data_IF_714378590644
#
_entry.id   IF_714378590644
#
_cell.length_a   1.000
_cell.length_b   1.000
_cell.length_c   1.000
_cell.angle_alpha   90.00
_cell.angle_beta   90.00
_cell.angle_gamma   90.00
#
_symmetry.space_group_name_H-M   'P 1'
#
loop_
_entity.id
_entity.type
_entity.pdbx_description
1 polymer ?
#
# COMPACT_ATOMS: atom_id res chain seq x y z
N UNK A 1 -5.76 -62.19 67.06
CA UNK A 1 -6.66 -61.70 66.67
C UNK A 1 -6.61 -60.32 66.63
N UNK A 2 -7.00 -59.57 66.02
CA UNK A 2 -7.32 -58.00 65.43
C UNK A 2 -7.91 -57.18 66.82
N UNK A 3 -7.44 -56.46 67.51
CA UNK A 3 -8.79 -55.60 68.30
C UNK A 3 -9.51 -54.92 67.67
N UNK A 4 -10.98 -55.34 68.08
CA UNK A 4 -11.88 -54.42 67.16
C UNK A 4 -12.33 -53.09 67.61
N UNK A 5 -11.54 -52.31 66.36
CA UNK A 5 -11.63 -50.23 66.99
C UNK A 5 -13.13 -50.53 67.34
N UNK A 6 -13.45 -49.13 67.89
CA UNK A 6 -14.18 -48.34 68.76
C UNK A 6 -15.19 -47.80 67.60
N UNK A 7 -16.28 -46.83 67.39
CA UNK A 7 -16.74 -45.99 66.67
C UNK A 7 -16.19 -45.27 66.39
N UNK A 8 -15.38 -44.52 67.89
CA UNK A 8 -15.10 -43.24 67.31
C UNK A 8 -12.90 -43.23 67.26
N UNK A 9 -12.91 -44.24 66.95
CA UNK A 9 -11.52 -44.72 66.51
C UNK A 9 -11.57 -44.75 64.83
N UNK A 10 -12.48 -44.78 64.39
CA UNK A 10 -13.15 -44.97 63.36
C UNK A 10 -13.49 -43.72 62.04
N UNK A 11 -13.64 -42.41 62.95
CA UNK A 11 -14.06 -40.84 62.17
C UNK A 11 -12.43 -40.35 63.44
N UNK A 12 -12.52 -39.28 62.05
CA UNK A 12 -11.62 -38.33 62.26
C UNK A 12 -12.04 -36.86 62.43
N UNK A 13 -12.69 -36.55 63.96
CA UNK A 13 -13.21 -35.29 63.76
C UNK A 13 -12.58 -34.46 63.61
N UNK A 14 -12.79 -33.09 62.77
CA UNK A 14 -12.19 -31.74 63.15
C UNK A 14 -12.89 -31.04 64.23
N UNK A 15 -12.35 -30.54 65.38
CA UNK A 15 -12.82 -29.63 66.38
C UNK A 15 -12.98 -28.40 65.00
N UNK A 16 -14.02 -27.72 65.32
CA UNK A 16 -14.31 -26.09 65.13
C UNK A 16 -13.43 -25.35 65.80
N UNK A 17 -13.58 -25.67 66.80
CA UNK A 17 -12.97 -25.00 67.91
C UNK A 17 -11.48 -24.46 67.41
N UNK A 18 -10.74 -24.97 66.90
CA UNK A 18 -9.39 -25.44 66.43
C UNK A 18 -8.81 -24.55 65.67
N UNK A 19 -9.82 -24.14 64.70
CA UNK A 19 -9.72 -23.38 63.45
C UNK A 19 -9.43 -21.78 63.43
N UNK A 20 -10.15 -21.37 64.68
CA UNK A 20 -9.70 -19.75 64.52
C UNK A 20 -10.45 -19.06 64.40
N UNK A 21 -11.78 -19.11 63.36
CA UNK A 21 -12.42 -18.52 62.91
C UNK A 21 -13.86 -19.11 62.67
N UNK A 22 -14.40 -17.66 63.16
CA UNK A 22 -16.45 -18.10 62.93
C UNK A 22 -16.99 -18.54 61.46
N UNK A 23 -16.46 -18.01 60.47
CA UNK A 23 -16.80 -18.48 59.25
C UNK A 23 -15.66 -17.91 58.20
N UNK A 24 -16.05 -18.79 57.19
CA UNK A 24 -14.90 -18.79 56.07
C UNK A 24 -15.06 -17.61 55.17
N UNK A 25 -15.44 -16.47 55.07
CA UNK A 25 -15.08 -15.24 54.70
C UNK A 25 -13.74 -14.61 55.94
N UNK A 26 -13.61 -15.20 56.89
CA UNK A 26 -12.55 -13.91 57.40
C UNK A 26 -11.25 -15.06 57.45
N UNK A 27 -11.38 -16.11 56.38
CA UNK A 27 -10.43 -16.85 55.81
C UNK A 27 -9.45 -16.16 54.85
N UNK A 28 -8.27 -15.42 54.80
CA UNK A 28 -8.06 -15.01 53.77
C UNK A 28 -7.30 -16.44 52.41
N UNK A 29 -7.63 -15.53 51.36
CA UNK A 29 -6.90 -16.52 49.96
C UNK A 29 -5.31 -16.94 49.96
N UNK A 30 -5.80 -18.30 50.32
CA UNK A 30 -4.27 -18.92 49.94
C UNK A 30 -4.02 -18.63 48.66
N UNK A 31 -2.55 -17.86 48.08
CA UNK A 31 -2.11 -17.70 46.90
C UNK A 31 -1.26 -18.80 46.65
N UNK A 32 -0.57 -19.70 47.83
CA UNK A 32 0.12 -20.31 47.61
C UNK A 32 -0.35 -22.15 47.19
N UNK A 33 1.02 -22.66 46.98
CA UNK A 33 0.56 -23.79 45.59
C UNK A 33 0.84 -24.84 47.36
N UNK A 34 -0.51 -25.86 47.70
CA UNK A 34 0.06 -26.28 48.74
C UNK A 34 0.32 -28.01 47.59
N UNK A 35 1.16 -28.38 48.46
CA UNK A 35 2.14 -29.66 48.17
C UNK A 35 2.78 -30.12 46.92
N UNK A 36 3.01 -28.67 46.09
CA UNK A 36 3.45 -28.85 44.83
C UNK A 36 5.19 -28.38 44.77
N UNK A 37 5.54 -28.04 45.93
CA UNK A 37 6.86 -27.38 45.74
C UNK A 37 7.57 -27.89 44.44
N UNK A 38 8.15 -29.56 44.19
CA UNK A 38 8.89 -29.85 43.09
C UNK A 38 8.20 -29.33 42.10
N UNK A 39 7.64 -29.08 41.82
CA UNK A 39 6.51 -29.00 40.24
C UNK A 39 7.02 -27.43 40.12
N UNK A 40 6.86 -26.19 41.24
CA UNK A 40 7.05 -25.35 41.52
C UNK A 40 8.46 -24.99 41.25
N UNK A 41 9.81 -25.82 41.84
CA UNK A 41 10.79 -25.38 41.83
C UNK A 41 11.67 -25.86 40.32
N UNK A 42 10.44 -26.43 39.43
CA UNK A 42 10.79 -26.91 37.97
C UNK A 42 10.14 -25.88 37.52
N UNK A 43 9.46 -25.19 37.76
CA UNK A 43 8.87 -24.17 36.47
C UNK A 43 9.50 -22.66 36.75
N UNK A 44 10.15 -22.34 38.20
CA UNK A 44 11.09 -21.41 38.09
C UNK A 44 12.07 -21.82 37.73
N UNK A 45 13.06 -22.63 37.71
CA UNK A 45 14.23 -23.06 37.10
C UNK A 45 13.83 -22.69 35.50
N UNK A 46 12.49 -23.53 34.93
CA UNK A 46 12.63 -23.48 33.76
C UNK A 46 12.28 -22.27 33.48
N UNK A 47 11.37 -21.10 33.94
CA UNK A 47 11.49 -19.46 33.56
C UNK A 47 12.16 -18.64 33.56
N UNK A 48 13.25 -19.59 34.35
CA UNK A 48 14.92 -18.58 34.83
C UNK A 48 15.52 -18.45 33.69
N UNK A 49 15.39 -19.57 32.74
CA UNK A 49 16.61 -19.94 31.46
C UNK A 49 16.06 -18.31 30.42
N UNK A 50 17.01 -17.72 30.03
CA UNK A 50 16.72 -16.84 29.06
C UNK A 50 16.80 -17.43 27.13
N UNK A 51 17.46 -18.31 27.46
CA UNK A 51 17.95 -18.82 26.09
C UNK A 51 16.72 -19.38 25.53
N UNK A 52 16.53 -19.58 23.99
CA UNK A 52 15.70 -19.94 23.18
C UNK A 52 15.72 -21.43 22.92
N UNK A 53 14.94 -22.45 22.68
CA UNK A 53 14.97 -23.26 22.41
C UNK A 53 14.14 -24.00 23.77
N UNK A 54 14.15 -24.14 24.90
CA UNK A 54 13.40 -24.34 25.91
C UNK A 54 12.39 -24.06 26.05
N UNK A 55 11.26 -25.25 26.27
CA UNK A 55 9.95 -25.63 26.51
C UNK A 55 9.49 -26.09 27.72
N UNK A 56 8.58 -25.44 28.54
CA UNK A 56 8.02 -25.84 30.04
C UNK A 56 6.92 -26.89 29.36
N UNK A 57 6.46 -28.51 30.09
CA UNK A 57 5.82 -29.35 29.63
C UNK A 57 4.94 -29.72 30.96
N UNK A 58 3.98 -29.32 31.66
CA UNK A 58 3.04 -29.54 33.00
C UNK A 58 2.31 -30.51 32.94
N UNK A 59 2.60 -31.69 33.15
CA UNK A 59 2.13 -33.11 33.51
C UNK A 59 1.44 -33.27 34.99
N UNK A 60 0.12 -33.78 35.33
CA UNK A 60 -0.33 -33.98 36.13
C UNK A 60 -1.69 -34.45 36.14
N UNK A 61 -2.36 -35.02 37.63
CA UNK A 61 -4.12 -35.24 37.28
C UNK A 61 -4.88 -34.59 36.82
N UNK A 62 -6.35 -34.82 36.46
CA UNK A 62 -7.08 -33.96 36.16
C UNK A 62 -7.55 -33.36 37.64
N UNK A 63 -8.52 -32.24 37.61
CA UNK A 63 -8.62 -31.21 38.54
C UNK A 63 -8.01 -30.93 39.62
N UNK A 64 -6.39 -31.07 39.20
CA UNK A 64 -5.40 -30.59 40.46
C UNK A 64 -5.51 -29.33 40.50
N UNK A 65 -5.99 -28.39 39.37
CA UNK A 65 -5.98 -26.78 39.60
C UNK A 65 -4.53 -26.48 38.80
N UNK A 66 -3.62 -27.27 38.38
CA UNK A 66 -2.66 -27.25 37.23
C UNK A 66 -2.50 -25.96 36.17
N UNK A 67 -3.63 -25.48 35.58
CA UNK A 67 -3.20 -24.43 34.61
C UNK A 67 -3.29 -22.83 35.75
N UNK A 68 -4.50 -23.00 36.40
CA UNK A 68 -4.41 -22.22 37.37
C UNK A 68 -3.02 -21.35 38.39
N UNK A 69 -2.81 -22.41 38.91
CA UNK A 69 -1.30 -22.24 39.37
C UNK A 69 -0.21 -21.63 38.27
N UNK A 70 -0.13 -22.69 36.92
CA UNK A 70 0.69 -22.35 35.91
C UNK A 70 0.23 -20.95 35.75
N UNK A 71 -0.28 -20.32 35.37
CA UNK A 71 -0.92 -19.30 34.79
C UNK A 71 -0.52 -18.08 36.09
N UNK A 72 -1.02 -18.24 37.26
CA UNK A 72 -0.72 -17.31 38.46
C UNK A 72 0.72 -17.06 38.14
N UNK A 73 1.77 -18.38 37.93
CA UNK A 73 2.95 -17.76 38.74
C UNK A 73 3.25 -17.29 37.22
N UNK A 74 2.92 -17.68 35.88
CA UNK A 74 3.75 -17.04 35.13
C UNK A 74 3.13 -15.41 34.73
N UNK A 75 2.13 -15.43 35.32
CA UNK A 75 1.86 -13.73 35.33
C UNK A 75 2.37 -13.21 36.65
N UNK A 76 2.91 -13.52 37.44
CA UNK A 76 3.49 -12.90 38.88
C UNK A 76 4.91 -12.86 37.36
N UNK A 77 6.18 -13.91 37.39
CA UNK A 77 6.89 -13.28 36.84
C UNK A 77 7.08 -12.30 35.51
N UNK A 78 5.94 -12.53 34.69
CA UNK A 78 5.84 -11.65 33.22
C UNK A 78 5.76 -10.30 34.01
N UNK A 79 5.36 -9.58 34.96
CA UNK A 79 5.18 -8.65 35.15
C UNK A 79 6.81 -7.84 35.42
N UNK A 80 7.92 -8.89 35.59
CA UNK A 80 9.42 -8.10 36.24
C UNK A 80 10.21 -8.31 34.66
N UNK A 81 9.22 -8.59 33.69
CA UNK A 81 10.07 -9.22 32.23
C UNK A 81 10.01 -7.40 31.67
N UNK A 82 10.96 -7.67 30.28
CA UNK A 82 10.82 -6.47 29.19
C UNK A 82 9.14 -6.44 28.95
N UNK A 83 8.65 -5.50 28.41
CA UNK A 83 7.32 -5.21 27.37
C UNK A 83 7.83 -5.53 26.41
N UNK A 84 7.05 -6.83 25.30
CA UNK A 84 7.77 -6.65 24.19
C UNK A 84 7.47 -5.86 23.13
N UNK A 85 8.18 -5.64 21.89
CA UNK A 85 7.56 -4.77 20.84
C UNK A 85 6.78 -4.94 20.42
N UNK A 86 5.81 -4.01 20.02
CA UNK A 86 4.61 -4.29 18.88
C UNK A 86 4.95 -4.66 17.33
N UNK A 87 4.09 -5.29 16.77
CA UNK A 87 4.71 -6.01 15.58
C UNK A 87 2.93 -5.67 14.15
N UNK A 88 3.78 -4.87 13.57
CA UNK A 88 3.23 -4.06 12.21
C UNK A 88 3.37 -5.03 11.34
N UNK A 89 2.28 -5.70 10.17
CA UNK A 89 2.22 -6.09 8.59
C UNK A 89 2.66 -4.59 8.17
N UNK A 90 3.48 -4.47 6.88
CA UNK A 90 2.73 -3.57 6.03
C UNK A 90 3.32 -3.79 4.44
N UNK A 91 2.57 -3.14 3.48
CA UNK A 91 2.73 -3.56 2.04
C UNK A 91 4.31 -4.13 1.49
N UNK A 92 4.36 -4.57 0.91
CA UNK A 92 5.80 -5.03 0.12
C UNK A 92 5.69 -4.51 -1.43
N UNK A 93 6.06 -3.22 -1.38
CA UNK A 93 6.34 -3.08 -2.96
C UNK A 93 7.09 -3.58 -4.12
N UNK A 94 7.97 -4.40 -3.68
CA UNK A 94 8.41 -5.28 -4.07
C UNK A 94 8.25 -6.65 -4.40
N UNK A 95 7.37 -7.01 -3.83
CA UNK A 95 6.79 -8.78 -3.79
C UNK A 95 5.01 -8.43 -3.03
N UNK A 96 4.37 -7.83 -3.46
CA UNK A 96 2.67 -7.88 -2.94
C UNK A 96 2.63 -8.64 -2.10
N UNK A 97 2.61 -10.15 -2.33
CA UNK A 97 2.53 -11.21 -1.85
C UNK A 97 2.75 -11.58 -0.81
N UNK A 98 3.94 -10.98 -0.52
CA UNK A 98 4.68 -11.14 1.30
C UNK A 98 4.76 -9.55 2.02
N UNK A 99 3.60 -9.36 2.35
CA UNK A 99 4.12 -8.65 3.30
C UNK A 99 5.45 -8.52 4.38
N UNK A 100 6.10 -7.26 4.37
CA UNK A 100 6.61 -7.12 5.26
C UNK A 100 6.68 -6.79 6.84
N UNK A 101 7.40 -7.59 8.12
CA UNK A 101 6.97 -7.77 9.46
C UNK A 101 8.09 -6.23 9.78
N UNK A 102 7.56 -5.01 10.72
CA UNK A 102 8.12 -4.01 11.10
C UNK A 102 7.79 -4.52 12.63
N UNK A 103 8.87 -4.79 13.62
CA UNK A 103 8.89 -4.54 14.89
C UNK A 103 9.41 -2.87 15.56
N UNK A 104 8.55 -2.87 16.89
CA UNK A 104 8.62 -0.99 17.19
C UNK A 104 8.49 -1.04 18.44
N UNK A 105 8.89 -0.42 19.34
CA UNK A 105 8.85 -0.14 20.64
C UNK A 105 7.17 -0.38 21.23
N UNK A 106 7.26 -0.49 22.24
CA UNK A 106 5.78 -0.77 22.75
C UNK A 106 5.09 0.77 22.59
N UNK A 107 3.86 0.77 22.12
CA UNK A 107 2.98 1.69 22.06
C UNK A 107 2.86 2.58 20.14
N UNK A 108 4.30 2.36 19.96
CA UNK A 108 4.69 3.33 19.04
C UNK A 108 4.10 2.56 17.58
N UNK A 109 3.46 1.09 17.02
CA UNK A 109 2.88 0.57 16.22
C UNK A 109 1.63 1.67 16.12
N UNK A 110 1.16 1.67 17.39
CA UNK A 110 -0.31 2.66 16.70
C UNK A 110 0.28 4.02 16.61
N UNK A 111 0.67 4.02 16.78
CA UNK A 111 1.43 5.86 16.45
C UNK A 111 1.64 5.87 15.24
N UNK A 112 2.87 4.78 14.34
CA UNK A 112 2.52 5.26 13.33
C UNK A 112 1.30 4.50 12.34
N UNK A 113 0.29 3.94 12.44
CA UNK A 113 -0.81 2.82 11.97
C UNK A 113 -1.91 4.26 11.90
N UNK A 114 -1.67 5.41 12.88
CA UNK A 114 -2.60 6.82 12.92
C UNK A 114 -1.66 8.07 12.15
N UNK A 115 -0.39 7.92 11.91
CA UNK A 115 -0.05 8.85 11.37
C UNK A 115 0.51 8.69 9.80
N UNK A 116 0.32 7.41 9.48
CA UNK A 116 0.19 6.43 7.54
C UNK A 116 -1.41 7.17 7.87
N UNK A 117 -2.35 6.81 8.48
CA UNK A 117 -3.76 7.54 7.95
C UNK A 117 -4.23 8.69 7.58
N UNK A 118 -3.04 9.55 8.53
CA UNK A 118 -3.37 10.93 8.65
C UNK A 118 -3.11 11.48 7.62
N UNK A 119 -1.40 11.22 7.03
CA UNK A 119 -0.74 11.01 5.72
C UNK A 119 -1.63 11.26 4.55
N UNK A 120 -1.92 9.88 4.30
CA UNK A 120 -2.89 9.54 3.43
C UNK A 120 -4.04 10.32 3.13
N UNK A 121 -4.98 10.76 4.13
CA UNK A 121 -6.05 11.67 4.33
C UNK A 121 -5.89 13.17 3.54
N UNK A 122 -4.22 13.40 4.34
CA UNK A 122 -3.66 14.79 4.17
C UNK A 122 -3.45 15.03 3.00
N UNK A 123 -2.88 13.76 1.77
CA UNK A 123 -2.42 13.60 0.26
C UNK A 123 -3.28 13.60 -0.67
N UNK A 124 -5.14 12.65 -0.08
CA UNK A 124 -6.09 12.95 -0.92
C UNK A 124 -6.61 14.44 -0.91
N UNK A 125 -6.43 15.35 -0.03
CA UNK A 125 -6.60 16.78 0.48
C UNK A 125 -6.09 17.28 -0.13
N UNK A 126 -4.43 17.70 -0.34
CA UNK A 126 -3.68 18.42 -0.37
C UNK A 126 -3.58 17.99 -2.44
N UNK A 127 -3.09 16.68 -2.90
CA UNK A 127 -2.98 16.51 -4.23
C UNK A 127 -3.36 16.86 -5.23
N UNK A 128 -5.25 17.07 -5.19
CA UNK A 128 -6.01 17.32 -6.01
C UNK A 128 -5.74 19.07 -5.83
N UNK A 129 -5.79 19.84 -4.86
CA UNK A 129 -6.09 21.50 -4.98
C UNK A 129 -4.61 21.62 -6.05
N UNK A 130 -3.33 21.35 -5.58
CA UNK A 130 -2.11 22.11 -6.06
C UNK A 130 -2.72 21.60 -7.79
N UNK A 131 -2.97 20.38 -8.38
CA UNK A 131 -3.47 20.54 -9.84
C UNK A 131 -4.83 21.29 -10.20
N UNK A 132 -5.38 21.85 -9.00
CA UNK A 132 -6.20 23.08 -9.38
C UNK A 132 -5.60 24.44 -9.79
N UNK A 133 -4.12 24.43 -9.03
CA UNK A 133 -3.53 25.57 -8.85
C UNK A 133 -3.42 26.05 -10.23
N UNK A 134 -3.60 27.61 -10.19
CA UNK A 134 -3.23 28.74 -10.90
C UNK A 134 -1.96 28.02 -12.10
N UNK A 135 -0.52 28.45 -10.93
CA UNK A 135 0.73 28.05 -11.40
C UNK A 135 0.95 26.55 -12.35
N UNK A 136 -0.24 25.63 -11.59
CA UNK A 136 -0.07 24.32 -12.32
C UNK A 136 -0.64 24.22 -14.05
N UNK A 137 -1.94 24.99 -13.76
CA UNK A 137 -2.45 25.57 -15.00
C UNK A 137 -1.82 26.02 -16.18
N UNK A 138 -1.03 27.09 -15.86
CA UNK A 138 0.15 28.14 -16.62
C UNK A 138 1.19 27.22 -16.97
N UNK A 139 1.77 26.80 -16.29
CA UNK A 139 2.81 26.21 -16.74
C UNK A 139 2.36 24.63 -17.30
N UNK A 140 1.30 23.85 -17.56
CA UNK A 140 0.80 22.96 -18.35
C UNK A 140 0.50 24.04 -19.67
N UNK A 141 -0.70 24.91 -19.61
CA UNK A 141 -0.28 25.60 -20.90
C UNK A 141 0.19 25.75 -21.70
N UNK A 142 1.49 26.62 -20.88
CA UNK A 142 3.16 26.69 -21.72
C UNK A 142 3.79 25.61 -22.65
N UNK A 143 3.41 24.50 -21.79
CA UNK A 143 3.53 23.31 -22.72
C UNK A 143 3.10 22.75 -23.53
N UNK A 144 1.90 23.33 -23.55
CA UNK A 144 0.90 22.64 -24.60
C UNK A 144 1.00 23.80 -26.22
N UNK A 145 0.91 24.64 -25.65
CA UNK A 145 1.15 25.96 -26.48
C UNK A 145 2.70 25.83 -27.12
N UNK A 146 3.58 25.50 -27.07
CA UNK A 146 4.90 25.45 -27.48
C UNK A 146 5.18 23.87 -27.98
N UNK A 147 4.18 22.84 -27.61
CA UNK A 147 4.01 21.69 -28.53
C UNK A 147 3.23 22.29 -29.54
N UNK A 148 1.89 23.25 -29.70
CA UNK A 148 1.03 23.56 -30.81
C UNK A 148 1.79 24.27 -32.01
N UNK A 149 2.92 25.20 -31.12
CA UNK A 149 3.70 26.02 -31.96
C UNK A 149 4.85 25.31 -33.03
N UNK A 150 5.29 24.51 -32.58
CA UNK A 150 6.20 23.49 -33.06
C UNK A 150 5.59 22.43 -33.85
N UNK A 151 4.57 21.94 -33.67
CA UNK A 151 3.92 21.35 -35.02
C UNK A 151 3.00 22.10 -35.79
N UNK A 152 2.93 23.15 -35.45
CA UNK A 152 2.33 24.08 -36.71
C UNK A 152 3.26 24.69 -38.00
N UNK A 153 4.53 24.98 -36.90
CA UNK A 153 5.74 25.73 -37.43
C UNK A 153 6.08 24.55 -38.69
N UNK A 154 6.54 23.09 -38.42
CA UNK A 154 6.51 21.65 -38.96
C UNK A 154 5.92 21.74 -40.48
N UNK A 155 4.63 21.77 -40.26
CA UNK A 155 3.51 21.51 -41.07
C UNK A 155 3.86 22.31 -42.18
N UNK A 156 3.88 23.86 -41.65
CA UNK A 156 3.55 25.11 -42.46
C UNK A 156 5.37 25.12 -43.30
N UNK A 157 6.45 24.70 -42.74
CA UNK A 157 7.70 24.42 -43.72
C UNK A 157 6.79 23.48 -44.61
N UNK A 158 6.76 22.16 -44.55
CA UNK A 158 6.11 21.29 -45.54
C UNK A 158 4.92 21.86 -46.81
N UNK A 159 4.38 22.68 -46.08
CA UNK A 159 3.08 23.62 -47.17
C UNK A 159 3.33 24.25 -48.13
N UNK A 160 4.77 25.01 -47.39
CA UNK A 160 5.66 26.34 -48.44
C UNK A 160 6.26 24.87 -48.94
N UNK A 161 6.83 24.49 -48.93
CA UNK A 161 7.53 23.35 -50.14
C UNK A 161 6.77 22.42 -50.70
N UNK A 162 5.64 22.10 -50.64
CA UNK A 162 4.60 21.82 -51.44
C UNK A 162 4.27 23.13 -52.38
N UNK A 163 3.93 23.96 -51.92
CA UNK A 163 3.60 24.78 -52.59
C UNK A 163 4.30 25.40 -53.75
N UNK A 164 6.29 25.60 -53.84
CA UNK A 164 6.54 26.10 -54.49
C UNK A 164 7.33 25.50 -55.44
N UNK A 165 6.55 23.78 -54.97
CA UNK A 165 6.73 22.27 -56.04
C UNK A 165 5.31 22.25 -57.03
N UNK A 166 4.71 23.53 -57.14
CA UNK A 166 2.95 22.91 -57.51
C UNK A 166 2.43 22.24 -56.65
N UNK A 167 2.12 21.61 -55.71
CA UNK A 167 1.35 20.46 -54.44
C UNK A 167 0.77 21.33 -53.44
N UNK A 168 -0.37 21.07 -52.86
CA UNK A 168 -0.98 21.04 -51.84
C UNK A 168 -1.10 20.35 -50.92
N UNK A 169 -0.91 20.95 -49.52
CA UNK A 169 -1.48 19.97 -48.11
C UNK A 169 -3.17 19.61 -48.18
N UNK A 170 -3.97 18.53 -47.86
CA UNK A 170 -5.22 18.58 -47.46
C UNK A 170 -5.16 17.52 -46.61
N UNK A 171 -6.67 18.55 -45.83
CA UNK A 171 -6.65 16.90 -44.99
C UNK A 171 -7.98 15.88 -45.61
N UNK A 172 -7.64 14.81 -45.54
CA UNK A 172 -8.49 13.38 -45.88
C UNK A 172 -8.56 12.34 -44.54
N UNK A 173 -10.24 12.20 -45.22
CA UNK A 173 -10.17 11.23 -43.84
C UNK A 173 -8.81 9.79 -43.60
N UNK A 174 -8.46 9.59 -44.19
CA UNK A 174 -7.11 8.59 -43.99
C UNK A 174 -6.13 9.77 -43.15
N UNK A 175 -5.94 11.07 -42.88
CA UNK A 175 -5.02 11.95 -42.87
C UNK A 175 -4.81 12.60 -43.49
N UNK A 176 -3.31 13.60 -43.35
CA UNK A 176 -2.74 14.59 -44.32
C UNK A 176 -2.27 13.60 -45.57
N UNK A 177 -2.91 14.63 -46.75
CA UNK A 177 -2.09 14.10 -48.42
C UNK A 177 -1.75 15.28 -48.74
N UNK A 178 -0.31 15.05 -49.34
CA UNK A 178 -0.20 16.00 -50.78
C UNK A 178 -0.70 15.48 -51.91
N UNK A 179 -1.71 17.00 -52.78
CA UNK A 179 -1.98 16.77 -53.94
C UNK A 179 -1.92 17.56 -54.76
N UNK A 180 -1.28 17.13 -56.28
CA UNK A 180 -0.92 18.36 -57.48
C UNK A 180 -1.92 19.17 -57.32
N UNK A 181 -1.30 20.31 -57.62
CA UNK A 181 -2.41 21.40 -57.80
C UNK A 181 -1.78 22.14 -59.37
N UNK A 182 -3.07 22.75 -59.66
CA UNK A 182 -3.29 22.97 -60.79
C UNK A 182 -3.10 24.68 -61.15
N UNK A 183 -2.95 25.09 -62.16
CA UNK A 183 -2.77 26.44 -62.36
C UNK A 183 -3.70 27.30 -61.32
N UNK A 184 -4.89 27.61 -61.72
CA UNK A 184 -5.48 27.51 -60.29
C UNK A 184 -5.48 27.92 -59.19
N UNK A 185 -4.47 27.22 -58.83
CA UNK A 185 -4.45 26.60 -57.23
C UNK A 185 -5.31 25.58 -56.36
N UNK A 186 -6.01 24.59 -57.04
CA UNK A 186 -6.80 23.63 -56.61
C UNK A 186 -6.39 22.77 -57.20
N UNK A 187 -6.95 21.43 -55.76
CA UNK A 187 -6.29 20.24 -56.54
C UNK A 187 -6.53 19.95 -57.90
N UNK A 188 -5.52 19.47 -58.72
CA UNK A 188 -6.21 18.49 -60.11
C UNK A 188 -6.68 17.69 -60.17
N UNK A 189 -7.81 17.55 -60.48
CA UNK A 189 -8.62 16.21 -61.04
C UNK A 189 -8.05 15.23 -61.76
N UNK A 190 -8.93 14.25 -61.76
CA UNK A 190 -7.98 13.02 -62.20
C UNK A 190 -8.03 13.04 -64.19
N UNK A 191 -8.88 13.99 -64.43
CA UNK A 191 -8.95 14.12 -66.14
C UNK A 191 -7.88 15.01 -66.49
N UNK A 192 -8.12 16.21 -65.78
CA UNK A 192 -6.90 17.14 -66.19
C UNK A 192 -5.02 16.75 -66.01
N UNK A 193 -5.19 15.59 -65.24
CA UNK A 193 -4.29 14.81 -65.19
C UNK A 193 -3.47 13.91 -66.16
N UNK A 194 -4.20 13.10 -66.84
CA UNK A 194 -4.43 12.42 -67.69
C UNK A 194 -4.27 13.34 -69.10
N UNK A 195 -5.12 14.52 -68.86
CA UNK A 195 -4.50 14.67 -70.70
C UNK A 195 -3.04 15.69 -70.33
N UNK A 196 -2.59 15.92 -69.20
CA UNK A 196 -0.88 15.84 -69.25
C UNK A 196 -0.20 15.13 -70.65
N UNK A 197 1.03 16.23 -70.79
CA UNK A 197 2.02 15.45 -71.47
C UNK A 197 3.17 14.26 -70.32
N UNK A 198 3.33 13.23 -70.56
CA UNK A 198 3.68 12.09 -70.79
C UNK A 198 5.31 12.78 -69.78
N UNK A 199 6.00 13.72 -69.71
CA UNK A 199 7.05 14.47 -69.26
C UNK A 199 6.65 15.12 -67.76
N UNK A 200 5.39 15.55 -67.89
CA UNK A 200 4.89 16.27 -66.75
C UNK A 200 4.39 15.43 -65.39
N UNK A 201 4.10 14.41 -66.65
CA UNK A 201 3.36 13.45 -65.51
C UNK A 201 4.83 12.43 -64.69
N UNK A 202 5.70 12.52 -65.18
CA UNK A 202 6.82 11.73 -64.96
C UNK A 202 7.05 12.86 -63.42
N UNK A 203 7.30 13.92 -64.15
CA UNK A 203 7.50 15.51 -63.36
C UNK A 203 6.61 15.30 -61.99
N UNK A 204 5.60 15.54 -61.71
CA UNK A 204 4.51 15.27 -60.83
C UNK A 204 4.56 14.08 -59.87
N UNK A 205 5.06 12.49 -60.80
CA UNK A 205 5.23 11.62 -59.98
C UNK A 205 6.29 11.22 -58.73
N UNK A 206 7.68 12.20 -59.54
CA UNK A 206 8.65 12.46 -58.64
C UNK A 206 8.24 13.29 -57.87
N UNK A 207 8.13 14.18 -57.85
CA UNK A 207 7.83 15.85 -56.82
C UNK A 207 6.91 14.70 -55.94
N UNK A 208 5.56 14.14 -56.43
CA UNK A 208 4.88 13.36 -55.04
C UNK A 208 5.31 12.59 -54.28
N UNK A 209 6.41 11.76 -54.70
CA UNK A 209 7.42 10.48 -53.99
C UNK A 209 8.01 11.20 -52.98
N UNK A 210 8.53 12.49 -53.37
CA UNK A 210 9.51 13.39 -52.74
C UNK A 210 8.68 14.43 -51.37
N UNK A 211 7.70 14.53 -51.60
CA UNK A 211 6.56 15.14 -50.73
C UNK A 211 5.95 14.87 -49.87
N UNK A 212 5.63 12.98 -50.49
CA UNK A 212 5.10 12.49 -49.65
C UNK A 212 6.21 11.90 -48.78
N UNK A 213 7.71 11.26 -49.12
CA UNK A 213 8.59 10.84 -48.05
C UNK A 213 8.23 12.22 -46.66
N UNK A 214 8.51 13.42 -47.16
CA UNK A 214 8.93 14.37 -46.54
C UNK A 214 7.47 14.99 -45.67
N UNK A 215 6.33 14.37 -45.91
CA UNK A 215 4.82 14.61 -45.00
C UNK A 215 5.28 13.20 -44.21
N UNK A 216 5.90 11.92 -44.28
CA UNK A 216 6.23 10.68 -43.69
C UNK A 216 6.90 11.16 -42.33
N UNK A 217 8.24 11.93 -42.79
CA UNK A 217 9.27 12.62 -41.87
C UNK A 217 8.59 13.56 -40.86
N UNK A 218 7.64 14.38 -41.32
CA UNK A 218 6.96 15.40 -40.74
C UNK A 218 5.98 14.96 -39.77
N UNK A 219 5.06 13.56 -39.93
CA UNK A 219 4.48 12.87 -39.65
C UNK A 219 5.38 12.41 -38.04
N UNK A 220 5.97 11.57 -38.49
CA UNK A 220 6.81 10.78 -37.52
C UNK A 220 7.40 12.07 -36.27
N UNK A 221 7.88 13.23 -36.94
CA UNK A 221 9.00 14.23 -36.29
C UNK A 221 7.54 15.20 -34.93
N UNK A 222 5.96 15.49 -35.43
CA UNK A 222 4.95 15.32 -34.43
C UNK A 222 4.87 14.60 -33.79
N UNK A 223 4.69 13.26 -33.79
CA UNK A 223 4.67 12.00 -32.46
C UNK A 223 5.97 11.85 -31.96
N UNK A 224 6.84 12.44 -31.79
CA UNK A 224 7.81 12.57 -31.41
C UNK A 224 8.11 13.84 -30.64
N UNK A 225 7.64 15.25 -30.78
CA UNK A 225 6.81 16.22 -30.32
C UNK A 225 5.83 15.35 -29.35
N UNK A 226 4.73 15.02 -29.65
CA UNK A 226 3.85 14.52 -28.84
C UNK A 226 4.31 14.22 -27.62
N UNK A 227 5.15 12.85 -27.63
CA UNK A 227 6.07 12.70 -26.83
C UNK A 227 6.68 12.99 -26.12
N UNK A 228 7.21 14.26 -26.29
CA UNK A 228 8.48 14.94 -25.43
C UNK A 228 7.42 15.79 -24.51
N UNK A 229 6.10 16.29 -25.25
CA UNK A 229 5.18 16.99 -24.53
C UNK A 229 4.57 15.92 -23.46
N UNK A 230 4.28 14.55 -23.74
CA UNK A 230 3.28 14.13 -22.58
C UNK A 230 4.86 13.58 -21.59
N UNK A 231 6.16 13.54 -21.89
CA UNK A 231 7.20 13.17 -20.70
C UNK A 231 7.39 14.68 -19.39
N UNK A 232 6.95 15.96 -20.38
CA UNK A 232 7.29 17.07 -19.63
C UNK A 232 6.05 17.64 -19.14
N UNK A 233 4.99 16.98 -19.66
CA UNK A 233 3.99 16.98 -18.65
C UNK A 233 3.99 16.19 -17.08
N UNK A 234 4.25 14.83 -17.53
CA UNK A 234 4.33 13.70 -16.28
C UNK A 234 5.64 14.58 -15.59
N UNK A 235 6.52 15.28 -16.07
CA UNK A 235 7.49 15.55 -14.88
C UNK A 235 7.12 16.91 -14.07
N UNK A 236 6.48 17.87 -15.15
CA UNK A 236 5.42 18.87 -14.20
C UNK A 236 4.69 18.07 -13.24
N UNK A 237 3.74 17.20 -13.59
CA UNK A 237 2.95 16.43 -12.64
C UNK A 237 3.59 15.80 -11.53
N UNK A 238 4.80 15.46 -11.59
CA UNK A 238 6.06 14.98 -10.32
C UNK A 238 6.30 15.71 -9.95
N UNK A 239 6.89 16.71 -10.41
CA UNK A 239 7.28 17.72 -9.34
C UNK A 239 6.56 18.82 -8.57
N UNK A 240 5.35 19.23 -9.03
CA UNK A 240 3.96 19.46 -8.37
C UNK A 240 3.97 18.69 -7.21
N UNK A 241 3.52 17.36 -7.28
CA UNK A 241 3.27 16.50 -6.30
C UNK A 241 4.39 16.33 -5.66
N UNK A 242 5.81 16.32 -5.45
CA UNK A 242 6.89 16.40 -4.89
C UNK A 242 7.28 17.29 -3.71
N UNK A 243 6.48 18.53 -4.19
CA UNK A 243 6.39 19.42 -2.89
C UNK A 243 4.98 19.21 -2.30
N UNK A 244 4.04 18.41 -2.36
CA UNK A 244 3.28 18.25 -1.21
C UNK A 244 3.61 16.70 -0.32
N UNK A 245 4.15 15.97 -1.21
CA UNK A 245 4.56 14.61 -0.65
C UNK A 245 5.47 14.64 0.06
N UNK A 246 6.92 15.48 0.05
CA UNK A 246 8.20 15.24 0.41
C UNK A 246 7.77 15.78 2.00
N UNK A 247 7.27 17.46 2.27
CA UNK A 247 7.48 17.43 3.71
C UNK A 247 6.33 16.71 4.36
N UNK A 248 5.36 15.85 3.86
CA UNK A 248 5.00 15.18 4.66
C UNK A 248 5.23 13.69 4.90
N UNK A 249 5.76 13.25 4.04
CA UNK A 249 6.62 12.20 4.41
C UNK A 249 8.10 12.59 5.08
N UNK A 250 8.95 13.62 4.75
CA UNK A 250 10.07 14.00 5.39
C UNK A 250 9.27 13.82 6.92
N UNK A 251 8.54 14.52 7.61
CA UNK A 251 8.26 14.67 8.82
C UNK A 251 7.98 13.46 9.54
N UNK A 252 7.40 12.23 8.94
CA UNK A 252 7.22 10.80 9.04
C UNK A 252 8.75 10.18 9.35
N UNK A 253 9.43 10.83 8.27
CA UNK A 253 10.95 10.01 7.94
C UNK A 253 11.84 10.34 9.88
N UNK A 254 11.73 12.08 9.64
CA UNK A 254 12.22 12.70 10.79
C UNK A 254 11.85 11.89 12.41
N UNK A 255 10.64 11.48 12.30
CA UNK A 255 10.33 11.36 13.93
C UNK A 255 10.09 9.66 13.76
N UNK A 256 10.64 8.72 12.95
CA UNK A 256 10.92 7.46 12.82
C UNK A 256 12.20 7.20 12.77
N UNK A 257 13.54 8.39 12.56
CA UNK A 257 14.39 7.87 12.05
C UNK A 257 15.48 7.16 12.87
N UNK A 258 14.84 6.58 14.02
CA UNK A 258 16.03 5.96 14.80
C UNK A 258 15.60 4.24 14.27
N UNK A 259 14.19 3.77 13.67
CA UNK A 259 13.96 2.69 13.23
C UNK A 259 14.41 2.56 11.27
N UNK A 260 15.32 1.92 10.95
CA UNK A 260 15.72 1.88 10.00
C UNK A 260 14.95 1.25 9.15
N UNK A 261 14.11 0.23 8.93
CA UNK A 261 13.39 -0.59 8.54
C UNK A 261 11.68 -0.33 8.23
N UNK A 262 11.13 0.91 8.98
CA UNK A 262 10.29 1.67 8.86
C UNK A 262 10.58 2.65 8.30
N UNK A 263 11.87 3.88 8.66
CA UNK A 263 12.15 4.66 7.15
C UNK A 263 12.46 3.78 5.91
N UNK A 264 12.66 3.44 5.69
CA UNK A 264 13.08 2.21 3.87
C UNK A 264 11.57 2.31 3.82
N UNK A 265 10.88 1.88 4.53
CA UNK A 265 9.40 1.54 4.03
C UNK A 265 8.79 2.98 3.95
N UNK A 266 8.78 3.92 4.36
CA UNK A 266 8.72 5.48 4.53
C UNK A 266 8.72 6.07 2.90
N UNK A 267 10.15 5.65 2.73
CA UNK A 267 10.96 6.20 1.66
C UNK A 267 10.12 5.24 0.53
N UNK A 268 9.94 3.99 0.22
CA UNK A 268 9.13 2.90 -0.80
C UNK A 268 7.44 3.88 -1.28
N UNK A 269 7.28 3.93 0.25
CA UNK A 269 5.65 4.98 -0.04
C UNK A 269 6.04 6.08 -0.41
N UNK A 270 6.50 6.55 -0.66
CA UNK A 270 6.90 8.14 -1.45
C UNK A 270 6.97 7.77 -2.54
N UNK A 271 7.89 7.02 -2.91
CA UNK A 271 8.23 6.52 -4.43
C UNK A 271 7.09 5.98 -5.30
N UNK A 272 6.38 4.69 -4.51
CA UNK A 272 4.93 4.54 -4.76
C UNK A 272 3.89 5.28 -5.07
N UNK A 273 4.06 6.81 -4.08
CA UNK A 273 2.99 7.71 -4.32
C UNK A 273 3.60 8.62 -5.67
N UNK A 274 4.58 8.90 -5.59
CA UNK A 274 5.12 10.03 -6.93
C UNK A 274 4.88 9.32 -8.33
N UNK A 275 5.14 7.30 -8.18
CA UNK A 275 4.57 6.29 -9.28
C UNK A 275 3.36 6.56 -9.85
N UNK A 276 2.33 6.50 -8.89
CA UNK A 276 0.93 6.34 -9.14
C UNK A 276 -0.02 7.64 -8.82
N UNK A 277 0.35 8.56 -8.82
CA UNK A 277 0.15 10.04 -8.90
C UNK A 277 -1.63 10.07 -9.30
N UNK A 278 -1.82 9.78 -10.48
CA UNK A 278 -3.15 9.32 -11.00
C UNK A 278 -4.18 8.47 -10.01
N UNK A 279 -3.44 7.76 -9.03
CA UNK A 279 -4.77 7.71 -8.14
C UNK A 279 -5.15 8.74 -7.34
N UNK A 280 -4.40 10.00 -7.21
CA UNK A 280 -5.04 10.81 -6.36
C UNK A 280 -5.57 11.88 -6.48
N UNK A 281 -5.28 12.14 -8.25
CA UNK A 281 -6.35 12.92 -9.14
C UNK A 281 -7.89 13.15 -8.87
N UNK A 282 -8.65 14.23 -8.87
CA UNK A 282 -9.41 14.49 -8.84
C UNK A 282 -10.35 14.00 -10.27
N UNK A 283 -11.07 13.18 -10.37
CA UNK A 283 -11.43 12.22 -11.06
C UNK A 283 -12.91 12.89 -12.07
N UNK A 284 -13.28 13.84 -13.05
CA UNK A 284 -14.04 14.33 -13.99
C UNK A 284 -15.23 13.22 -14.21
N UNK A 285 -16.61 13.83 -13.49
CA UNK A 285 -17.80 12.63 -13.92
C UNK A 285 -18.00 12.84 -15.30
N UNK A 286 -17.38 12.68 -16.10
CA UNK A 286 -17.78 12.36 -17.12
C UNK A 286 -17.97 10.64 -18.14
N UNK A 287 -19.32 10.67 -18.10
CA UNK A 287 -19.73 9.75 -18.84
C UNK A 287 -20.41 9.92 -19.74
N UNK A 288 -20.67 9.84 -20.78
CA UNK A 288 -21.43 10.87 -21.95
C UNK A 288 -22.67 9.78 -21.76
N UNK A 289 -23.38 9.08 -21.42
CA UNK A 289 -24.68 8.76 -21.19
C UNK A 289 -25.36 8.70 -20.07
N UNK A 290 -24.99 9.43 -18.70
CA UNK A 290 -25.56 9.57 -17.50
C UNK A 290 -25.78 7.73 -16.59
N UNK A 291 -25.08 7.37 -17.01
CA UNK A 291 -24.47 5.53 -16.05
C UNK A 291 -23.77 5.35 -15.34
N UNK A 292 -23.99 5.99 -14.40
CA UNK A 292 -23.22 5.81 -12.98
C UNK A 292 -22.83 4.08 -12.70
N UNK A 293 -21.60 3.78 -14.05
CA UNK A 293 -21.06 2.22 -13.36
C UNK A 293 -20.55 2.40 -12.08
N UNK A 294 -20.39 1.49 -11.32
CA UNK A 294 -19.57 1.41 -10.44
C UNK A 294 -18.45 1.58 -10.38
N UNK A 295 -17.69 2.82 -10.46
CA UNK A 295 -16.08 2.36 -10.05
C UNK A 295 -15.47 1.72 -9.46
N UNK A 296 -14.32 1.30 -9.68
CA UNK A 296 -13.51 1.14 -8.42
C UNK A 296 -12.78 2.10 -7.81
N UNK A 297 -13.19 2.55 -7.11
CA UNK A 297 -11.88 3.82 -5.93
C UNK A 297 -10.74 3.51 -6.07
N UNK A 298 -9.40 3.77 -6.22
CA UNK A 298 -8.42 3.23 -5.97
C UNK A 298 -8.26 2.98 -4.21
N UNK A 299 -7.83 2.04 -4.34
CA UNK A 299 -7.53 1.30 -2.90
C UNK A 299 -6.10 1.92 -2.38
N UNK A 300 -6.54 2.71 -0.96
CA UNK A 300 -5.30 3.47 -0.53
C UNK A 300 -4.70 2.63 0.59
N UNK A 301 -5.44 1.48 0.66
CA UNK A 301 -5.32 0.27 1.74
C UNK A 301 -3.66 -0.48 1.56
N UNK A 302 -2.94 -0.36 0.57
CA UNK A 302 -1.96 -0.15 0.30
C UNK A 302 -0.71 0.43 1.54
N UNK A 303 -0.93 1.12 1.65
CA UNK A 303 -0.26 2.33 2.46
C UNK A 303 -0.86 2.23 3.96
N UNK A 304 -2.17 1.16 4.46
CA UNK A 304 -2.08 1.37 5.38
C UNK A 304 -1.55 0.16 6.14
N UNK A 305 -0.93 0.55 7.91
CA UNK A 305 -0.69 0.05 8.48
C UNK A 305 -1.03 -1.37 9.26
N UNK A 306 -1.14 -2.27 9.02
CA UNK A 306 -1.57 -3.81 9.82
C UNK A 306 -1.37 -3.96 11.18
N UNK A 307 -1.30 -3.32 12.34
CA UNK A 307 -0.94 -3.65 13.76
C UNK A 307 -1.90 -4.80 14.09
N UNK A 308 -0.73 -5.51 14.22
CA UNK A 308 -1.35 -7.43 15.12
C UNK A 308 -0.62 -7.29 16.28
N UNK A 309 0.05 -6.73 16.90
CA UNK A 309 0.59 -6.97 18.28
C UNK A 309 0.71 -5.38 18.67
N UNK A 310 0.11 -5.17 19.68
CA UNK A 310 -0.05 -3.89 20.26
C UNK A 310 0.48 -3.98 21.86
N UNK A 311 0.94 -3.68 22.70
CA UNK A 311 1.79 -3.60 23.94
C UNK A 311 2.21 -2.40 24.58
N UNK A 312 1.28 -1.09 24.09
CA UNK A 312 1.10 -0.08 24.67
C UNK A 312 0.89 0.29 26.22
N UNK A 313 -0.51 -0.72 26.29
CA UNK A 313 -0.96 -0.91 27.90
C UNK A 313 -0.38 -2.31 29.12
N UNK A 314 0.51 -2.89 28.42
CA UNK A 314 1.29 -3.95 28.36
C UNK A 314 2.13 -3.84 29.53
N UNK A 315 1.86 -4.77 30.92
CA UNK A 315 2.75 -3.99 31.68
C UNK A 315 4.11 -5.48 31.75
N UNK A 316 4.86 -5.80 31.52
CA UNK A 316 5.91 -6.87 31.57
C UNK A 316 5.66 -7.34 30.16
N UNK A 317 5.83 -8.59 30.64
CA UNK A 317 5.56 -9.81 29.22
C UNK A 317 3.86 -10.28 29.16
N UNK A 318 3.22 -10.44 28.10
CA UNK A 318 2.00 -11.07 27.69
C UNK A 318 1.91 -12.70 28.47
N UNK A 319 0.88 -12.92 29.41
CA UNK A 319 0.33 -14.32 29.09
C UNK A 319 -0.62 -14.54 28.65
N UNK A 320 -0.41 -15.31 27.07
CA UNK A 320 -1.79 -15.94 26.07
C UNK A 320 -1.79 -17.43 26.44
N UNK A 321 -3.04 -17.51 26.99
CA UNK A 321 -3.86 -18.64 27.24
C UNK A 321 -4.77 -19.13 25.73
N UNK A 322 -3.98 -20.21 25.15
CA UNK A 322 -4.86 -20.98 24.12
C UNK A 322 -5.59 -22.21 24.73
N UNK A 323 -6.58 -22.12 24.43
CA UNK A 323 -7.61 -23.80 24.94
C UNK A 323 -8.17 -24.52 23.99
N UNK A 324 -8.06 -23.78 22.95
CA UNK A 324 -8.51 -24.23 21.25
C UNK A 324 -7.51 -24.12 20.71
N UNK A 325 -5.98 -24.76 20.31
CA UNK A 325 -4.66 -24.40 19.76
C UNK A 325 -5.10 -24.90 18.28
N UNK A 326 -6.43 -24.29 17.37
CA UNK A 326 -6.18 -24.55 15.91
C UNK A 326 -5.24 -23.87 15.11
N UNK A 327 -5.39 -24.49 13.96
CA UNK A 327 -4.09 -23.74 13.00
C UNK A 327 -4.64 -21.86 12.88
N UNK A 328 -5.24 -21.90 12.76
CA UNK A 328 -5.95 -20.44 12.56
C UNK A 328 -6.11 -19.66 13.89
N UNK A 329 -6.07 -20.38 14.95
CA UNK A 329 -5.19 -19.34 16.46
C UNK A 329 -4.06 -19.17 16.61
N UNK A 330 -3.57 -20.49 16.55
CA UNK A 330 -1.75 -20.24 16.22
C UNK A 330 -0.92 -19.38 15.39
N UNK A 331 -1.52 -19.14 14.03
CA UNK A 331 -1.12 -18.85 13.00
C UNK A 331 -1.32 -17.95 12.37
N UNK A 332 -3.13 -17.14 12.91
CA UNK A 332 -3.72 -16.38 11.99
C UNK A 332 -4.33 -16.74 10.91
N UNK A 333 -4.74 -15.72 9.64
CA UNK A 333 -6.03 -16.31 8.84
C UNK A 333 -5.64 -15.12 7.96
N UNK A 334 -5.39 -15.18 6.85
CA UNK A 334 -6.01 -14.32 5.13
C UNK A 334 -7.15 -14.36 5.18
N UNK A 335 -7.86 -13.18 5.23
CA UNK A 335 -9.49 -13.08 4.73
C UNK A 335 -9.44 -12.78 3.25
N UNK A 336 -10.47 -13.28 2.61
CA UNK A 336 -10.61 -12.78 1.40
C UNK A 336 -12.12 -12.18 0.99
N UNK A 337 -12.00 -11.20 0.13
CA UNK A 337 -13.28 -10.61 0.44
C UNK A 337 -13.63 -10.76 -1.43
N UNK A 338 -14.84 -11.07 -1.71
CA UNK A 338 -15.26 -11.32 -3.41
C UNK A 338 -15.65 -10.43 -3.74
N UNK A 339 -14.88 -9.78 -4.69
CA UNK A 339 -14.75 -8.63 -5.61
C UNK A 339 -15.39 -8.90 -6.87
N UNK A 340 -16.55 -8.55 -7.90
CA UNK A 340 -17.09 -9.34 -8.85
C UNK A 340 -16.76 -10.55 -9.23
N UNK A 341 -16.67 -11.79 -8.54
CA UNK A 341 -16.55 -13.27 -8.69
C UNK A 341 -15.03 -13.18 -8.38
N UNK A 342 -14.58 -12.48 -8.30
CA UNK A 342 -12.80 -12.70 -7.69
C UNK A 342 -12.97 -12.61 -6.27
N UNK A 343 -12.03 -13.33 -6.00
CA UNK A 343 -11.48 -13.31 -4.09
C UNK A 343 -10.01 -12.54 -4.49
N UNK A 344 -10.55 -11.38 -3.84
CA UNK A 344 -9.03 -9.99 -3.50
C UNK A 344 -8.72 -10.28 -1.92
N UNK A 345 -7.45 -10.17 -1.54
CA UNK A 345 -6.96 -9.90 -0.25
C UNK A 345 -5.91 -8.72 -0.16
N UNK A 346 -6.12 -7.96 0.96
CA UNK A 346 -4.98 -6.79 1.04
C UNK A 346 -3.69 -7.27 2.37
#
# INVERSE_FOLDING_TARGET
>A
MAEPLKPEELVRICNPEELGFTTTEEVPTLHDVIGQERAMRALDFGLGLPEQGYNIYVLGESGTGRTSIVKARLEEKAKEEKVPDDWCYVYNFHDPDRPRAINLPPGKGSAIRDDMDELIEALKRNIPRVFESKDYERHRDEILEGQQERTRALFQRLEKLATERGFLLKKTPAGLAVVPAGKDGRPLSQKEYEELPREKKHEIDENTRFLQEKLNDAVREARNIEKETKERIDALDREVVQYVVNPLINELIEKYREFENLVSYLEEVREDILRNIDAFRPKEEFTPFGIKLPRVEPSFERYKINLIVNNKDTKGAPVVVETNPTYYNLFGKIEYRFQYGVAVTD
#
